data_IF_749293931168
#
_entry.id   IF_749293931168
#
_cell.length_a   1.000
_cell.length_b   1.000
_cell.length_c   1.000
_cell.angle_alpha   90.00
_cell.angle_beta   90.00
_cell.angle_gamma   90.00
#
_symmetry.space_group_name_H-M   'P 1'
#
loop_
_entity.id
_entity.type
_entity.pdbx_description
1 polymer ?
#
# COMPACT_ATOMS: atom_id res chain seq x y z
N UNK A 1 66.43 19.17 57.30
CA UNK A 1 67.00 17.48 57.58
C UNK A 1 66.71 16.50 57.76
N UNK A 2 67.06 15.49 57.13
CA UNK A 2 66.58 13.60 56.70
C UNK A 2 65.71 13.18 56.01
N UNK A 3 65.25 12.95 55.38
CA UNK A 3 67.12 12.14 54.49
C UNK A 3 65.72 11.28 52.82
N UNK A 4 66.54 11.85 52.04
CA UNK A 4 66.31 10.77 50.70
C UNK A 4 66.92 9.89 50.73
N UNK A 5 66.85 8.48 50.14
CA UNK A 5 66.76 8.72 48.60
C UNK A 5 66.54 7.03 48.24
N UNK A 6 65.96 6.75 46.83
CA UNK A 6 66.43 6.25 45.68
C UNK A 6 65.83 4.56 45.04
N UNK A 7 65.77 4.24 44.12
CA UNK A 7 65.28 4.73 42.64
C UNK A 7 64.03 3.85 41.82
N UNK A 8 64.35 5.04 41.06
CA UNK A 8 63.27 4.85 39.78
C UNK A 8 63.48 3.67 39.25
N UNK A 9 62.66 2.72 38.46
CA UNK A 9 62.60 1.88 37.46
C UNK A 9 61.52 1.98 36.17
N UNK A 10 61.94 2.54 34.74
CA UNK A 10 61.26 2.27 33.77
C UNK A 10 59.90 1.17 33.44
N UNK A 11 58.42 1.82 33.42
CA UNK A 11 57.46 1.43 32.45
C UNK A 11 56.69 1.96 31.75
N UNK A 12 57.07 1.66 30.23
CA UNK A 12 56.14 3.00 29.44
C UNK A 12 54.45 2.91 29.47
N UNK A 13 54.32 3.90 29.02
CA UNK A 13 52.63 4.72 29.26
C UNK A 13 52.47 4.49 27.83
N UNK A 14 51.36 3.53 27.74
CA UNK A 14 51.17 3.88 26.07
C UNK A 14 49.97 5.06 26.34
N UNK A 15 49.97 5.92 25.48
CA UNK A 15 49.89 7.47 24.70
C UNK A 15 48.53 6.81 24.05
N UNK A 16 47.48 7.23 25.01
CA UNK A 16 46.18 7.41 24.59
C UNK A 16 46.08 8.94 24.02
N UNK A 17 45.97 9.34 22.95
CA UNK A 17 45.69 10.78 22.37
C UNK A 17 43.59 11.17 22.12
N UNK A 18 43.46 11.93 22.59
CA UNK A 18 42.15 12.44 22.37
C UNK A 18 41.80 13.22 21.09
N UNK A 19 41.37 12.42 20.66
CA UNK A 19 40.25 13.75 19.22
C UNK A 19 38.98 13.47 19.24
N UNK A 20 38.43 14.56 19.45
CA UNK A 20 36.92 14.86 18.91
C UNK A 20 36.26 14.29 18.28
N UNK A 21 34.79 14.21 18.91
CA UNK A 21 33.77 13.55 18.50
C UNK A 21 32.70 15.02 18.06
N UNK A 22 32.48 14.79 16.97
CA UNK A 22 31.33 15.86 16.67
C UNK A 22 29.65 15.11 17.32
N UNK A 23 29.05 16.06 17.45
CA UNK A 23 27.42 15.74 17.50
C UNK A 23 27.12 14.69 16.73
N UNK A 24 26.50 13.32 16.88
CA UNK A 24 25.98 12.40 15.76
C UNK A 24 24.86 12.84 15.56
N UNK A 25 24.26 13.05 14.48
CA UNK A 25 23.15 13.17 13.61
C UNK A 25 22.09 11.89 14.13
N UNK A 26 21.22 12.58 13.97
CA UNK A 26 19.79 11.33 14.53
C UNK A 26 19.22 10.17 13.49
N UNK A 27 19.75 9.11 13.77
CA UNK A 27 19.80 8.00 13.09
C UNK A 27 18.20 7.50 12.74
N UNK A 28 18.35 8.35 11.38
CA UNK A 28 16.69 8.61 10.75
C UNK A 28 16.87 6.79 10.45
N UNK A 29 15.97 5.93 10.79
CA UNK A 29 15.55 4.94 10.81
C UNK A 29 14.13 4.68 9.83
N UNK A 30 14.73 4.79 8.53
CA UNK A 30 13.63 4.56 7.50
C UNK A 30 12.73 3.48 7.74
N UNK A 31 11.90 3.87 8.36
CA UNK A 31 10.80 2.81 8.37
C UNK A 31 10.09 2.40 7.16
N UNK A 32 10.58 1.26 6.60
CA UNK A 32 10.42 0.58 5.28
C UNK A 32 8.63 0.27 5.20
N UNK A 33 7.66 1.44 5.62
CA UNK A 33 6.44 0.95 5.44
C UNK A 33 6.06 0.61 3.92
N UNK A 34 5.94 -0.39 3.17
CA UNK A 34 5.15 -0.91 2.32
C UNK A 34 4.19 -2.00 2.70
N UNK A 35 4.05 -1.83 3.86
CA UNK A 35 2.84 -2.77 4.63
C UNK A 35 1.87 -2.64 3.50
N UNK A 36 1.81 -2.98 2.23
CA UNK A 36 0.25 -3.05 1.31
C UNK A 36 0.00 -3.94 2.49
N UNK A 37 -1.77 -4.55 2.54
CA UNK A 37 -2.42 -5.39 3.46
C UNK A 37 -2.50 -6.49 2.30
N UNK A 38 -1.62 -7.39 2.63
CA UNK A 38 -1.68 -8.70 1.75
C UNK A 38 -2.89 -9.27 1.38
N UNK A 39 -3.04 -9.74 0.66
CA UNK A 39 -4.57 -10.42 0.20
C UNK A 39 -4.63 -12.22 0.20
N UNK A 40 -3.42 -12.53 0.74
CA UNK A 40 -2.62 -14.34 0.87
C UNK A 40 -3.09 -14.48 2.24
N UNK A 41 -4.06 -15.48 2.76
CA UNK A 41 -4.63 -15.88 4.06
C UNK A 41 -3.17 -16.39 4.40
N UNK A 42 -2.09 -17.16 3.66
CA UNK A 42 -0.97 -17.26 4.58
C UNK A 42 -0.09 -16.72 5.01
N UNK A 43 -0.32 -14.73 5.15
CA UNK A 43 0.52 -14.08 5.68
C UNK A 43 0.44 -13.68 6.75
N UNK A 44 -1.14 -14.25 7.25
CA UNK A 44 -1.68 -13.57 8.44
C UNK A 44 -2.17 -15.19 9.28
N UNK A 45 -1.17 -16.54 9.12
CA UNK A 45 -1.40 -17.33 9.91
C UNK A 45 -1.00 -17.25 11.70
N UNK A 46 0.57 -15.91 12.01
CA UNK A 46 0.36 -15.70 13.44
C UNK A 46 -0.68 -14.76 13.66
N UNK A 47 -0.51 -15.29 15.33
CA UNK A 47 -1.63 -14.70 15.69
C UNK A 47 -1.27 -12.86 16.25
N UNK A 48 -0.45 -12.23 16.16
CA UNK A 48 0.10 -10.61 16.34
C UNK A 48 -0.46 -10.59 14.78
N UNK A 49 -0.50 -10.99 13.85
CA UNK A 49 -0.88 -10.31 12.23
C UNK A 49 -2.13 -9.44 11.83
N UNK A 50 -2.85 -9.93 12.96
CA UNK A 50 -4.48 -9.89 12.42
C UNK A 50 -5.16 -9.33 13.29
N UNK A 51 -5.53 -7.42 12.36
CA UNK A 51 -6.50 -7.05 13.36
C UNK A 51 -7.75 -7.33 12.72
N UNK A 52 -8.49 -6.25 13.38
CA UNK A 52 -10.22 -7.21 12.62
C UNK A 52 -10.42 -6.45 12.04
N UNK A 53 -9.73 -5.16 11.38
CA UNK A 53 -10.24 -4.93 9.75
C UNK A 53 -9.74 -5.55 8.65
N UNK A 54 -8.74 -6.82 9.19
CA UNK A 54 -7.73 -7.86 8.34
C UNK A 54 -9.18 -8.80 8.58
N UNK A 55 -9.47 -9.31 9.68
CA UNK A 55 -10.39 -10.48 9.71
C UNK A 55 -11.64 -9.82 8.87
N UNK A 56 -11.98 -9.00 9.02
CA UNK A 56 -13.73 -8.47 8.51
C UNK A 56 -13.74 -8.66 7.08
N UNK A 57 -12.35 -7.81 6.66
CA UNK A 57 -11.95 -8.31 4.84
C UNK A 57 -11.76 -9.25 4.52
N UNK A 58 -11.46 -10.40 5.30
CA UNK A 58 -11.50 -12.00 4.47
C UNK A 58 -12.55 -12.71 4.69
N UNK A 59 -13.49 -12.23 5.73
CA UNK A 59 -14.28 -13.26 6.22
C UNK A 59 -15.77 -12.22 5.28
N UNK A 60 -15.59 -11.21 4.68
CA UNK A 60 -16.35 -10.51 3.37
C UNK A 60 -16.30 -11.17 2.25
N UNK A 61 -14.68 -10.72 1.66
CA UNK A 61 -14.28 -11.45 0.82
C UNK A 61 -14.86 -13.06 0.15
N UNK A 62 -14.60 -12.83 -1.47
CA UNK A 62 -15.44 -13.92 -2.01
C UNK A 62 -14.34 -14.86 -1.80
N UNK A 63 -15.29 -16.14 -1.56
CA UNK A 63 -13.71 -17.84 -1.24
C UNK A 63 -13.89 -18.20 -2.46
N UNK A 64 -14.78 -17.98 -3.67
CA UNK A 64 -14.51 -19.01 -5.04
C UNK A 64 -12.96 -18.09 -5.61
N UNK A 65 -12.27 -19.01 -6.41
CA UNK A 65 -11.73 -18.28 -6.99
C UNK A 65 -11.64 -17.82 -8.24
N UNK A 66 -11.51 -16.62 -9.08
CA UNK A 66 -11.82 -16.43 -10.53
C UNK A 66 -11.71 -17.74 -11.66
N UNK A 67 -12.26 -17.15 -12.47
CA UNK A 67 -12.61 -18.18 -13.28
C UNK A 67 -11.22 -18.37 -13.89
N UNK A 68 -10.28 -17.68 -14.35
CA UNK A 68 -9.54 -18.64 -14.67
C UNK A 68 -8.09 -18.87 -13.12
N UNK A 69 -8.90 -19.28 -12.78
CA UNK A 69 -7.58 -19.76 -11.11
C UNK A 69 -7.85 -21.84 -11.91
N UNK A 70 -6.01 -21.83 -12.02
CA UNK A 70 -5.72 -23.16 -12.53
C UNK A 70 -5.76 -24.40 -10.66
N UNK A 71 -6.94 -24.61 -10.77
CA UNK A 71 -6.97 -25.34 -9.53
C UNK A 71 -5.98 -26.55 -9.49
N UNK A 72 -5.06 -26.58 -8.21
CA UNK A 72 -3.92 -27.41 -8.06
C UNK A 72 -4.53 -28.96 -7.77
N UNK A 73 -3.43 -29.47 -7.91
CA UNK A 73 -3.70 -30.89 -8.14
C UNK A 73 -2.50 -32.17 -7.18
N UNK A 74 -2.86 -32.92 -6.84
CA UNK A 74 -2.03 -33.80 -5.93
C UNK A 74 -2.09 -34.98 -6.33
N UNK A 75 -0.56 -35.89 -6.74
CA UNK A 75 -0.47 -36.95 -6.88
C UNK A 75 -0.55 -38.06 -6.37
N UNK A 76 -1.45 -38.61 -5.98
CA UNK A 76 -2.02 -40.04 -5.01
C UNK A 76 -1.37 -41.30 -6.04
N UNK A 77 -0.59 -42.26 -5.65
CA UNK A 77 -0.68 -43.61 -5.58
C UNK A 77 -1.79 -44.55 -5.24
N UNK A 78 -2.41 -45.27 -5.69
CA UNK A 78 -3.26 -46.47 -5.77
C UNK A 78 -2.98 -47.68 -6.23
N UNK A 79 -2.84 -48.74 -6.05
CA UNK A 79 -1.79 -49.90 -6.24
C UNK A 79 -1.45 -50.25 -7.14
N UNK A 80 -0.22 -48.93 -6.96
CA UNK A 80 1.49 -49.20 -8.05
C UNK A 80 1.16 -47.68 -9.30
N UNK A 81 -0.34 -46.90 -9.82
CA UNK A 81 -0.78 -46.40 -10.76
C UNK A 81 -0.79 -45.10 -9.92
N UNK A 82 0.35 -43.64 -10.31
CA UNK A 82 -0.17 -42.69 -9.67
C UNK A 82 -1.47 -41.76 -10.57
N UNK A 83 -2.12 -41.41 -9.84
CA UNK A 83 -3.49 -40.40 -10.16
C UNK A 83 -3.32 -39.13 -9.78
N UNK A 84 -4.23 -38.46 -10.47
CA UNK A 84 -4.30 -36.67 -10.02
C UNK A 84 -5.10 -36.75 -9.70
N UNK A 85 -5.12 -36.23 -8.64
CA UNK A 85 -6.25 -35.58 -7.76
C UNK A 85 -6.56 -34.32 -7.77
N UNK A 86 -7.61 -33.70 -8.05
CA UNK A 86 -7.89 -32.15 -8.44
C UNK A 86 -8.72 -31.41 -7.30
N UNK A 87 -8.22 -30.37 -6.79
CA UNK A 87 -9.19 -29.36 -6.42
C UNK A 87 -10.46 -28.82 -7.36
N UNK A 88 -11.17 -28.24 -7.32
CA UNK A 88 -12.69 -28.05 -8.21
C UNK A 88 -13.23 -26.85 -7.73
N UNK A 89 -14.19 -25.85 -8.83
CA UNK A 89 -14.51 -24.48 -8.18
C UNK A 89 -15.74 -24.65 -7.12
N UNK A 90 -16.29 -26.48 -7.74
CA UNK A 90 -17.66 -27.00 -6.94
C UNK A 90 -17.54 -26.86 -5.27
N UNK A 91 -16.15 -27.18 -4.88
CA UNK A 91 -15.77 -27.27 -3.53
C UNK A 91 -15.73 -26.30 -2.74
N UNK A 92 -15.27 -25.11 -3.11
CA UNK A 92 -15.48 -23.59 -2.85
C UNK A 92 -16.60 -23.42 -2.99
N UNK A 93 -17.49 -23.93 -3.65
CA UNK A 93 -19.15 -22.95 -3.53
C UNK A 93 -19.56 -23.79 -2.29
N UNK A 94 -19.21 -25.31 -2.31
CA UNK A 94 -20.22 -25.77 -0.93
C UNK A 94 -19.37 -25.64 0.12
N UNK A 95 -18.16 -25.20 0.11
CA UNK A 95 -17.27 -25.25 1.79
C UNK A 95 -17.38 -23.57 1.36
N UNK A 96 -17.83 -22.50 2.00
CA UNK A 96 -17.72 -21.13 1.32
C UNK A 96 -16.85 -20.56 2.26
N UNK A 97 -16.12 -21.61 3.55
CA UNK A 97 -15.05 -21.48 4.46
C UNK A 97 -13.79 -21.86 4.08
N UNK A 98 -13.99 -22.10 2.38
CA UNK A 98 -12.52 -22.87 2.04
C UNK A 98 -11.72 -21.53 1.41
N UNK A 99 -10.66 -21.10 1.79
CA UNK A 99 -9.31 -20.22 0.98
C UNK A 99 -8.43 -21.03 0.46
N UNK A 100 -8.11 -20.34 -0.77
CA UNK A 100 -6.48 -21.14 -1.35
C UNK A 100 -5.55 -20.34 -1.18
N UNK A 101 -4.17 -20.35 -0.70
CA UNK A 101 -3.61 -19.48 -0.18
C UNK A 101 -2.08 -19.31 -1.78
N UNK A 102 -1.72 -18.61 -2.20
CA UNK A 102 -0.66 -19.14 -3.64
C UNK A 102 0.33 -18.90 -2.92
N UNK A 103 1.09 -18.03 -1.54
CA UNK A 103 1.90 -18.34 -1.21
C UNK A 103 2.39 -20.00 -0.60
N UNK A 104 1.36 -20.41 0.01
CA UNK A 104 1.37 -21.62 0.93
C UNK A 104 1.59 -23.03 -0.51
N UNK A 105 0.75 -22.80 -1.05
CA UNK A 105 0.18 -23.54 -2.56
C UNK A 105 -0.74 -24.75 -1.83
N UNK A 106 -1.63 -23.81 -1.07
CA UNK A 106 -3.03 -24.89 -0.51
C UNK A 106 -4.03 -24.61 0.19
N UNK A 107 -4.71 -25.25 0.35
CA UNK A 107 -6.12 -24.75 0.83
C UNK A 107 -6.15 -24.38 2.44
N UNK A 108 -6.69 -23.48 2.96
CA UNK A 108 -7.11 -23.48 4.66
C UNK A 108 -8.42 -22.87 4.83
N UNK A 109 -8.93 -22.81 5.75
CA UNK A 109 -10.32 -22.48 6.61
C UNK A 109 -10.22 -21.07 6.98
N UNK A 110 -11.12 -20.44 6.03
CA UNK A 110 -11.23 -18.93 6.83
C UNK A 110 -11.05 -18.36 8.15
N UNK A 111 -12.61 -19.38 8.66
CA UNK A 111 -12.92 -19.05 9.46
C UNK A 111 -11.99 -19.44 10.80
N UNK A 112 -11.13 -20.48 10.75
CA UNK A 112 -10.47 -21.68 11.56
C UNK A 112 -8.94 -20.81 11.49
N UNK A 113 -8.76 -20.27 10.76
CA UNK A 113 -7.36 -19.39 11.02
C UNK A 113 -7.23 -18.05 11.73
N UNK A 114 -8.63 -17.77 11.83
CA UNK A 114 -8.63 -16.57 12.70
C UNK A 114 -9.06 -16.42 13.96
N UNK A 115 -10.03 -17.55 14.02
CA UNK A 115 -11.05 -17.44 15.47
C UNK A 115 -10.45 -19.14 15.99
N UNK A 116 -9.81 -20.73 15.45
CA UNK A 116 -9.19 -21.47 16.28
C UNK A 116 -8.24 -21.58 16.95
N UNK A 117 -8.60 -21.08 18.32
CA UNK A 117 -6.94 -21.84 19.11
C UNK A 117 -6.50 -23.34 19.30
N UNK A 118 -7.44 -24.00 19.51
CA UNK A 118 -7.39 -25.20 19.74
C UNK A 118 -8.29 -26.48 19.52
N UNK A 119 -7.39 -27.90 19.30
CA UNK A 119 -8.80 -29.04 19.08
C UNK A 119 -8.30 -30.11 19.99
N UNK A 120 -9.67 -30.86 19.67
CA UNK A 120 -9.50 -32.12 21.12
C UNK A 120 -10.78 -31.53 21.86
N UNK A 121 -11.07 -32.71 22.63
CA UNK A 121 -12.32 -32.18 23.50
C UNK A 121 -12.03 -32.18 24.94
N UNK A 122 -10.95 -31.80 24.89
CA UNK A 122 -9.98 -31.21 26.31
C UNK A 122 -9.19 -29.86 25.80
N UNK A 123 -9.32 -29.37 24.30
CA UNK A 123 -8.65 -28.43 24.07
C UNK A 123 -6.79 -28.02 24.07
N UNK A 124 -6.45 -29.35 23.80
CA UNK A 124 -4.80 -29.91 24.05
C UNK A 124 -4.09 -30.11 23.21
N UNK A 125 -5.22 -30.35 21.80
CA UNK A 125 -4.36 -30.31 20.45
C UNK A 125 -3.97 -29.56 19.47
N UNK A 126 -2.56 -29.12 19.38
CA UNK A 126 -2.44 -27.81 18.21
C UNK A 126 -3.03 -28.11 16.65
N UNK A 127 -3.65 -27.65 16.50
CA UNK A 127 -4.02 -27.94 14.89
C UNK A 127 -3.63 -27.05 13.81
N UNK A 128 -3.56 -28.09 13.12
CA UNK A 128 -2.35 -28.73 11.84
C UNK A 128 -3.49 -28.14 10.83
N UNK A 129 -3.71 -29.02 9.59
CA UNK A 129 -4.41 -28.97 8.66
C UNK A 129 -5.19 -28.38 8.37
N UNK A 130 -5.45 -27.22 7.79
CA UNK A 130 -6.66 -26.49 7.16
C UNK A 130 -6.37 -25.48 7.75
N UNK A 131 -5.92 -25.02 9.21
CA UNK A 131 -5.24 -24.12 9.83
C UNK A 131 -4.18 -23.70 9.86
N UNK A 132 -3.18 -24.45 10.48
CA UNK A 132 -1.71 -23.83 10.42
C UNK A 132 -0.76 -24.19 9.37
N UNK A 133 -1.28 -25.18 8.89
CA UNK A 133 -0.83 -26.03 7.49
C UNK A 133 -1.45 -26.20 6.53
N UNK A 134 -1.67 -25.91 5.30
CA UNK A 134 -2.66 -25.83 3.75
C UNK A 134 -2.81 -27.10 4.07
N UNK A 135 -3.75 -27.59 3.46
CA UNK A 135 -4.27 -28.76 2.94
C UNK A 135 -3.75 -28.53 0.90
N UNK A 136 -2.48 -29.17 1.27
CA UNK A 136 -1.84 -29.75 -0.16
C UNK A 136 -2.41 -30.76 -0.72
N UNK A 137 -2.84 -32.04 0.14
CA UNK A 137 -3.25 -33.12 -0.19
C UNK A 137 -4.82 -33.63 -0.65
N UNK A 138 -4.96 -33.59 -2.08
CA UNK A 138 -6.73 -34.03 -2.05
C UNK A 138 -7.45 -35.21 -2.60
N UNK A 139 -6.40 -36.27 -2.07
CA UNK A 139 -6.81 -37.77 -1.90
C UNK A 139 -8.05 -38.14 -1.58
N UNK A 140 -8.31 -37.50 -0.22
CA UNK A 140 -9.60 -37.87 0.25
C UNK A 140 -10.19 -36.39 0.75
N UNK A 141 -9.98 -35.54 0.06
CA UNK A 141 -11.19 -34.60 0.27
C UNK A 141 -12.66 -34.26 0.98
N UNK A 142 -13.17 -34.85 -0.49
CA UNK A 142 -14.49 -35.54 -0.11
C UNK A 142 -15.38 -36.56 0.21
N UNK A 143 -16.39 -36.86 0.58
CA UNK A 143 -17.04 -38.38 1.23
C UNK A 143 -17.66 -37.66 2.60
N UNK A 144 -17.98 -39.07 3.03
CA UNK A 144 -18.35 -38.80 4.98
C UNK A 144 -16.80 -38.66 5.01
N UNK A 145 -15.81 -39.78 5.51
CA UNK A 145 -14.70 -39.59 5.78
C UNK A 145 -13.53 -38.43 5.01
N UNK A 146 -14.05 -37.75 4.24
CA UNK A 146 -13.36 -36.62 3.47
C UNK A 146 -12.68 -35.63 4.54
N UNK A 147 -11.45 -35.07 4.26
CA UNK A 147 -11.05 -34.31 4.64
C UNK A 147 -12.25 -32.76 5.04
N UNK A 148 -12.33 -32.47 3.99
CA UNK A 148 -14.10 -31.47 4.53
C UNK A 148 -14.66 -31.77 5.42
N UNK A 149 -15.12 -32.81 4.93
CA UNK A 149 -16.22 -33.17 5.86
C UNK A 149 -16.12 -33.37 6.86
N UNK A 150 -15.22 -34.08 7.31
CA UNK A 150 -14.42 -34.37 8.84
C UNK A 150 -14.27 -32.71 9.65
N UNK A 151 -13.75 -32.29 9.16
CA UNK A 151 -13.36 -31.02 9.69
C UNK A 151 -14.61 -29.94 9.89
N UNK A 152 -15.57 -29.71 8.84
CA UNK A 152 -16.78 -29.31 8.97
C UNK A 152 -17.43 -29.67 10.03
N UNK A 153 -17.56 -31.00 10.55
CA UNK A 153 -18.08 -31.81 11.56
C UNK A 153 -16.97 -31.65 12.97
N UNK A 154 -16.03 -30.97 13.18
CA UNK A 154 -15.52 -30.62 14.22
C UNK A 154 -15.84 -30.16 15.27
N UNK A 155 -15.87 -29.93 16.07
CA UNK A 155 -16.34 -28.55 17.66
C UNK A 155 -15.76 -27.69 17.70
N UNK A 156 -14.25 -27.20 17.02
CA UNK A 156 -13.38 -26.13 17.00
C UNK A 156 -13.73 -25.53 15.57
N UNK A 157 -14.22 -25.95 14.37
CA UNK A 157 -14.77 -25.40 13.67
C UNK A 157 -16.13 -24.69 13.34
N UNK A 158 -17.05 -25.76 14.15
CA UNK A 158 -18.36 -24.95 14.35
C UNK A 158 -17.93 -23.85 15.39
N UNK A 159 -17.37 -23.97 16.47
CA UNK A 159 -17.50 -22.57 17.38
C UNK A 159 -16.25 -21.64 16.66
N UNK A 160 -15.33 -21.97 15.84
CA UNK A 160 -15.22 -20.73 14.81
C UNK A 160 -15.99 -20.65 13.78
N UNK A 161 -16.75 -20.95 13.27
CA UNK A 161 -17.79 -20.30 12.38
C UNK A 161 -18.81 -19.02 13.21
N UNK A 162 -19.20 -19.66 14.20
CA UNK A 162 -20.07 -18.95 15.28
C UNK A 162 -19.25 -17.73 15.61
N UNK A 163 -18.32 -17.89 16.33
CA UNK A 163 -17.02 -16.76 16.16
C UNK A 163 -17.31 -15.37 15.15
N UNK A 164 -16.59 -15.92 13.92
CA UNK A 164 -16.66 -14.79 13.07
C UNK A 164 -17.56 -14.57 12.70
N UNK A 165 -19.34 -15.05 12.74
CA UNK A 165 -20.06 -14.96 12.16
C UNK A 165 -21.04 -13.60 13.70
N UNK A 166 -20.53 -14.05 14.47
CA UNK A 166 -20.92 -12.50 15.82
C UNK A 166 -19.83 -11.77 15.74
N UNK A 167 -18.40 -12.01 15.18
CA UNK A 167 -17.46 -10.73 14.72
C UNK A 167 -18.10 -9.67 13.99
N UNK A 168 -18.24 -10.72 12.62
CA UNK A 168 -18.98 -9.37 11.80
C UNK A 168 -20.17 -8.93 12.56
N UNK A 169 -21.41 -9.59 12.60
CA UNK A 169 -22.21 -9.21 12.78
C UNK A 169 -21.66 -7.70 13.98
N UNK A 170 -20.85 -7.86 15.05
CA UNK A 170 -20.44 -6.54 15.89
C UNK A 170 -19.67 -5.55 15.13
N UNK A 171 -18.97 -6.13 14.67
CA UNK A 171 -17.80 -5.16 13.75
C UNK A 171 -18.88 -4.10 13.18
N UNK A 172 -19.73 -4.47 11.99
CA UNK A 172 -20.44 -3.67 11.61
C UNK A 172 -21.43 -2.90 12.59
N UNK A 173 -21.98 -3.80 13.77
CA UNK A 173 -22.87 -3.13 14.57
C UNK A 173 -22.10 -2.92 16.14
N UNK A 174 -21.39 -2.22 16.07
CA UNK A 174 -20.52 -2.30 17.39
C UNK A 174 -21.36 -2.29 18.60
N UNK A 175 -22.85 -1.34 18.63
CA UNK A 175 -23.78 -1.49 19.52
C UNK A 175 -24.24 -3.30 20.44
N UNK A 176 -24.16 -3.80 19.38
CA UNK A 176 -24.55 -5.35 19.61
C UNK A 176 -23.68 -6.08 20.21
N UNK A 177 -22.28 -5.08 20.17
CA UNK A 177 -20.95 -6.32 20.96
C UNK A 177 -21.30 -6.54 22.85
N UNK A 178 -21.53 -7.69 23.19
CA UNK A 178 -21.70 -8.24 24.32
C UNK A 178 -21.36 -7.18 25.56
N UNK A 179 -20.17 -6.66 25.60
CA UNK A 179 -19.28 -5.89 26.61
C UNK A 179 -20.29 -4.40 26.18
N UNK A 180 -20.40 -3.77 25.18
CA UNK A 180 -21.23 -2.58 24.83
C UNK A 180 -22.90 -2.23 25.18
N UNK A 181 -23.42 -3.66 25.18
CA UNK A 181 -24.86 -3.94 25.96
C UNK A 181 -24.71 -4.17 27.09
N UNK A 182 -23.65 -4.79 27.92
CA UNK A 182 -23.59 -5.14 29.53
C UNK A 182 -22.65 -3.91 30.07
N UNK A 183 -21.77 -2.63 29.38
CA UNK A 183 -21.24 -1.99 30.09
C UNK A 183 -21.56 -0.54 28.80
N UNK A 184 -22.16 -0.06 29.55
CA UNK A 184 -22.76 1.47 28.20
C UNK A 184 -21.64 2.39 28.38
N UNK A 185 -20.91 2.36 29.37
CA UNK A 185 -19.92 3.27 29.80
C UNK A 185 -19.09 3.14 28.43
N UNK A 186 -18.57 1.86 28.35
CA UNK A 186 -17.67 1.89 26.62
C UNK A 186 -17.97 1.80 25.41
N UNK A 187 -19.53 2.00 25.37
CA UNK A 187 -19.91 2.25 24.32
C UNK A 187 -20.35 3.83 23.92
N UNK A 188 -20.39 4.72 25.30
CA UNK A 188 -20.41 5.99 25.36
C UNK A 188 -19.01 6.74 24.77
N UNK A 189 -17.83 6.08 25.77
CA UNK A 189 -16.29 6.07 25.32
C UNK A 189 -15.38 5.97 23.76
N UNK A 190 -16.61 4.63 23.36
CA UNK A 190 -16.33 4.58 21.75
C UNK A 190 -17.40 5.88 20.69
N UNK A 191 -18.13 6.37 21.26
CA UNK A 191 -18.78 6.98 20.87
C UNK A 191 -18.13 8.42 20.35
N UNK A 192 -17.96 9.12 21.95
CA UNK A 192 -17.26 10.05 22.11
C UNK A 192 -15.76 10.05 21.32
N UNK A 193 -14.87 9.04 21.38
CA UNK A 193 -13.72 8.51 20.37
C UNK A 193 -14.04 9.02 18.90
N UNK A 194 -14.80 8.09 18.24
CA UNK A 194 -15.93 8.93 17.09
C UNK A 194 -15.55 9.79 16.76
N UNK A 195 -16.85 10.53 17.56
CA UNK A 195 -17.05 12.20 17.76
C UNK A 195 -15.87 12.70 17.43
N UNK A 196 -14.75 12.50 18.55
CA UNK A 196 -13.73 13.46 18.45
C UNK A 196 -12.72 13.18 17.23
N UNK A 197 -12.72 12.10 16.43
CA UNK A 197 -11.61 12.07 15.24
C UNK A 197 -12.39 12.50 14.11
N UNK A 198 -13.53 12.63 13.69
CA UNK A 198 -14.72 13.03 13.02
C UNK A 198 -13.75 13.99 12.47
N UNK A 199 -14.02 15.58 12.80
CA UNK A 199 -13.83 16.33 12.55
C UNK A 199 -12.17 16.60 12.27
N UNK A 200 -11.15 16.09 12.56
CA UNK A 200 -9.60 15.74 12.38
C UNK A 200 -9.93 15.07 10.68
N UNK A 201 -10.26 14.05 10.54
CA UNK A 201 -10.25 13.06 9.34
C UNK A 201 -11.20 14.22 8.20
N UNK A 202 -12.26 14.36 8.73
CA UNK A 202 -12.99 15.85 7.71
C UNK A 202 -12.10 16.46 7.07
N UNK A 203 -11.16 17.26 7.70
CA UNK A 203 -10.09 18.51 7.66
C UNK A 203 -9.28 17.99 6.60
N UNK A 204 -8.69 15.96 6.99
CA UNK A 204 -7.85 15.63 6.02
C UNK A 204 -8.17 15.19 4.60
N UNK A 205 -9.82 15.16 4.66
CA UNK A 205 -10.51 14.54 3.41
C UNK A 205 -10.75 16.04 2.57
N UNK A 206 -11.42 17.15 3.55
CA UNK A 206 -11.28 18.18 2.70
C UNK A 206 -10.06 19.25 1.95
N UNK A 207 -9.08 19.26 2.57
CA UNK A 207 -7.69 19.34 2.31
C UNK A 207 -7.31 18.46 0.74
N UNK A 208 -7.56 17.37 1.04
CA UNK A 208 -7.27 16.16 -0.10
C UNK A 208 -8.06 16.50 -1.39
N UNK A 209 -9.60 16.91 -1.19
CA UNK A 209 -10.29 17.54 -2.06
C UNK A 209 -10.05 18.61 -2.91
N UNK A 210 -9.97 19.64 -2.13
CA UNK A 210 -9.05 21.05 -2.80
C UNK A 210 -8.14 20.71 -3.10
N UNK A 211 -7.17 20.11 -3.54
CA UNK A 211 -5.50 19.84 -3.20
C UNK A 211 -4.88 21.03 -2.80
N UNK A 212 -5.12 21.10 -1.58
CA UNK A 212 -4.12 21.96 -0.53
C UNK A 212 -3.33 21.56 0.21
N UNK A 213 -2.29 21.99 0.29
CA UNK A 213 -1.56 21.18 1.31
C UNK A 213 -1.32 21.33 2.73
N UNK A 214 -1.47 19.61 3.17
CA UNK A 214 -1.41 20.34 5.19
C UNK A 214 -0.97 20.85 5.77
N UNK A 215 0.40 20.70 5.39
CA UNK A 215 1.96 20.99 6.22
C UNK A 215 2.16 22.74 5.67
N UNK A 216 2.33 23.10 6.70
CA UNK A 216 3.15 24.51 7.01
C UNK A 216 4.93 24.18 7.37
N UNK A 217 5.47 25.45 7.16
CA UNK A 217 6.70 25.27 7.71
C UNK A 217 7.56 24.62 8.79
N UNK A 218 6.35 25.21 9.69
CA UNK A 218 6.40 24.99 11.30
C UNK A 218 4.82 24.17 11.71
N UNK A 219 4.50 23.23 11.99
CA UNK A 219 3.25 21.82 12.51
C UNK A 219 3.29 21.20 13.89
N UNK A 220 3.78 22.08 14.47
CA UNK A 220 4.20 21.98 15.70
C UNK A 220 3.48 22.90 17.02
N UNK A 221 3.22 22.38 18.18
CA UNK A 221 2.57 23.10 19.44
C UNK A 221 1.35 22.89 19.42
N UNK A 222 0.81 23.80 20.83
CA UNK A 222 -0.72 23.75 20.82
C UNK A 222 -1.73 24.58 19.88
N UNK A 223 -2.64 24.11 19.62
CA UNK A 223 -3.58 24.52 18.47
C UNK A 223 -4.84 25.51 19.51
N UNK A 224 -4.67 25.41 20.90
CA UNK A 224 -5.56 26.15 21.28
C UNK A 224 -3.83 26.89 22.58
N UNK A 225 -3.92 28.66 22.36
CA UNK A 225 -2.98 28.62 23.50
C UNK A 225 -3.95 29.94 24.41
N UNK A 226 -3.11 29.67 25.53
CA UNK A 226 -3.48 30.45 26.21
C UNK A 226 -3.70 31.72 26.12
N UNK A 227 -4.83 32.53 26.14
CA UNK A 227 -4.96 34.27 25.35
C UNK A 227 -4.06 34.63 25.61
N UNK A 228 -3.16 34.85 27.07
CA UNK A 228 -1.88 35.77 27.65
C UNK A 228 -1.06 35.99 26.69
N UNK A 229 -0.61 35.17 25.43
CA UNK A 229 0.40 35.66 24.53
C UNK A 229 0.11 36.10 23.57
N UNK A 230 -1.07 36.75 23.44
CA UNK A 230 -1.73 37.19 22.02
C UNK A 230 -0.69 38.28 21.64
N UNK A 231 0.32 39.41 22.09
CA UNK A 231 1.67 40.30 22.51
C UNK A 231 2.87 39.83 21.76
N UNK A 232 2.66 38.34 21.22
CA UNK A 232 3.80 37.54 20.85
C UNK A 232 3.44 36.61 20.23
N UNK A 233 2.57 36.77 19.71
CA UNK A 233 1.82 35.07 18.29
C UNK A 233 3.32 35.85 17.23
N UNK A 234 3.96 35.20 17.11
CA UNK A 234 4.70 35.13 15.60
C UNK A 234 3.86 34.58 14.89
N UNK A 235 3.65 35.41 13.62
CA UNK A 235 2.85 35.22 12.73
C UNK A 235 3.39 34.39 11.85
N UNK A 236 3.67 32.82 12.44
CA UNK A 236 3.77 31.57 11.91
C UNK A 236 2.81 31.03 11.02
N UNK A 237 2.95 30.81 9.48
CA UNK A 237 2.21 30.09 9.41
C UNK A 237 2.07 28.34 9.78
N UNK A 238 1.27 27.89 10.46
CA UNK A 238 1.11 26.59 11.25
C UNK A 238 0.67 25.66 10.45
N UNK A 239 0.51 25.89 8.96
CA UNK A 239 -0.17 25.04 7.82
C UNK A 239 -1.74 24.68 7.90
N UNK A 240 -2.01 24.37 6.85
CA UNK A 240 -3.86 24.60 6.37
C UNK A 240 -4.60 23.59 7.04
N UNK A 241 -3.85 22.46 7.40
CA UNK A 241 -4.68 21.16 8.43
C UNK A 241 -4.74 22.31 9.77
N UNK A 242 -3.96 22.84 10.53
CA UNK A 242 -4.15 22.94 11.46
C UNK A 242 -4.87 24.33 11.86
N UNK A 243 -4.40 25.60 10.58
CA UNK A 243 -5.92 26.53 10.96
C UNK A 243 -6.88 26.19 10.37
N UNK A 244 -7.32 25.42 9.77
CA UNK A 244 -8.56 25.01 9.18
C UNK A 244 -9.14 24.38 10.78
N UNK A 245 -8.43 23.30 11.52
CA UNK A 245 -8.62 23.06 12.75
C UNK A 245 -9.20 24.46 13.57
N UNK A 246 -8.60 25.00 14.12
CA UNK A 246 -8.70 26.39 14.57
C UNK A 246 -10.14 26.80 14.01
N UNK A 247 -10.22 27.49 12.70
CA UNK A 247 -11.47 27.63 11.74
C UNK A 247 -12.83 26.47 12.61
N UNK A 248 -12.58 25.53 12.22
CA UNK A 248 -13.75 24.98 13.10
C UNK A 248 -14.32 24.96 14.39
N UNK A 249 -12.72 24.99 15.32
CA UNK A 249 -13.14 25.55 16.69
C UNK A 249 -13.90 26.83 16.91
N UNK A 250 -13.48 28.12 16.16
CA UNK A 250 -14.08 29.12 16.12
C UNK A 250 -15.45 29.27 15.44
N UNK A 251 -15.51 28.35 14.68
CA UNK A 251 -17.10 27.78 13.93
C UNK A 251 -18.07 27.44 14.72
N UNK A 252 -17.61 26.77 15.82
CA UNK A 252 -18.35 26.50 17.26
C UNK A 252 -18.14 24.71 17.44
N UNK A 253 -17.61 24.17 16.75
CA UNK A 253 -17.37 22.89 17.05
C UNK A 253 -16.54 22.21 18.46
N UNK A 254 -17.68 22.27 19.39
CA UNK A 254 -17.26 22.38 20.64
C UNK A 254 -16.83 20.92 20.94
N UNK A 255 -16.87 19.41 19.93
CA UNK A 255 -16.21 18.19 20.09
C UNK A 255 -14.75 18.44 19.71
N UNK A 256 -14.74 19.12 19.04
CA UNK A 256 -12.95 19.20 18.63
C UNK A 256 -12.72 20.01 19.63
N UNK A 257 -12.86 20.90 19.87
CA UNK A 257 -12.49 22.16 21.07
C UNK A 257 -12.47 21.22 22.44
N UNK A 258 -13.19 20.49 22.95
CA UNK A 258 -13.40 19.72 24.02
C UNK A 258 -12.01 18.70 24.16
N UNK A 259 -11.79 17.78 22.82
CA UNK A 259 -10.43 16.96 22.16
C UNK A 259 -9.59 17.49 22.66
N UNK A 260 -9.18 18.48 22.25
CA UNK A 260 -7.85 19.25 22.11
C UNK A 260 -7.33 20.01 23.94
N UNK A 261 -8.53 20.04 24.21
CA UNK A 261 -8.27 21.11 26.02
C UNK A 261 -8.20 19.80 26.54
N UNK A 262 -8.75 18.70 26.78
CA UNK A 262 -9.06 17.51 27.31
C UNK A 262 -8.59 16.79 27.72
N UNK A 263 -7.48 16.48 26.29
CA UNK A 263 -6.58 15.13 25.99
C UNK A 263 -5.47 15.49 26.31
N UNK A 264 -4.66 14.21 26.54
CA UNK A 264 -2.99 14.83 26.65
C UNK A 264 -2.51 14.93 25.59
N UNK A 265 -1.18 15.61 25.09
CA UNK A 265 -0.56 15.84 24.16
C UNK A 265 0.07 15.06 22.59
N UNK A 266 -0.14 13.41 23.52
CA UNK A 266 -0.03 12.38 22.78
C UNK A 266 -1.28 11.66 22.30
N UNK A 267 -2.11 12.01 22.45
CA UNK A 267 -3.51 11.61 21.81
C UNK A 267 -4.49 12.85 21.38
N UNK A 268 -3.48 13.66 20.38
CA UNK A 268 -4.31 15.06 19.98
C UNK A 268 -4.92 14.25 18.29
N UNK A 269 -3.96 13.50 17.66
CA UNK A 269 -4.16 12.96 16.49
C UNK A 269 -4.14 14.20 15.34
N UNK A 270 -3.20 15.32 15.81
CA UNK A 270 -3.07 16.30 14.80
C UNK A 270 -1.55 16.06 14.40
N UNK A 271 -0.71 15.36 14.67
CA UNK A 271 0.78 15.27 14.51
C UNK A 271 0.98 15.00 13.08
N UNK A 272 1.98 15.35 12.74
CA UNK A 272 2.19 14.93 11.21
C UNK A 272 2.21 13.44 11.03
N UNK A 273 2.39 12.44 11.72
CA UNK A 273 2.44 11.20 11.88
C UNK A 273 0.94 10.51 11.60
N UNK A 274 0.39 11.68 12.73
CA UNK A 274 -1.37 11.18 12.82
C UNK A 274 -1.65 11.84 11.38
N UNK A 275 -1.54 12.70 10.88
CA UNK A 275 -1.72 12.98 9.36
C UNK A 275 -1.49 11.96 8.49
N UNK A 276 -0.35 11.78 8.46
CA UNK A 276 -0.11 10.54 7.89
C UNK A 276 -0.41 9.03 7.37
N UNK A 277 -0.62 8.55 8.84
CA UNK A 277 -1.78 7.39 9.15
C UNK A 277 -3.50 7.52 8.73
N UNK A 278 -3.82 8.79 8.90
CA UNK A 278 -5.20 8.85 8.35
C UNK A 278 -5.15 9.07 6.85
N UNK A 279 -3.99 9.91 6.11
CA UNK A 279 -4.22 10.06 4.84
C UNK A 279 -3.85 8.50 4.46
N UNK A 280 -3.57 7.57 4.94
CA UNK A 280 -3.05 6.25 4.22
C UNK A 280 -4.47 5.10 4.17
N UNK A 281 -4.75 5.68 5.80
CA UNK A 281 -6.44 5.15 6.09
C UNK A 281 -7.57 5.54 4.73
N UNK A 282 -7.76 6.99 4.46
CA UNK A 282 -8.21 6.81 3.43
C UNK A 282 -7.93 6.71 1.98
N UNK A 283 -6.47 6.74 1.43
CA UNK A 283 -6.02 6.03 0.16
C UNK A 283 -6.35 4.50 0.46
N UNK A 284 -6.47 3.60 1.28
CA UNK A 284 -6.42 2.30 1.10
C UNK A 284 -8.25 2.16 0.88
N UNK A 285 -9.39 2.83 1.73
CA UNK A 285 -10.14 3.18 1.68
C UNK A 285 -10.73 3.12 0.00
N UNK A 286 -10.27 4.43 -0.73
CA UNK A 286 -10.24 5.27 -1.88
C UNK A 286 -10.03 3.76 -2.87
N UNK A 287 -9.00 3.13 -2.61
CA UNK A 287 -8.77 1.95 -3.48
C UNK A 287 -9.51 0.97 -3.43
N UNK A 288 -9.46 0.54 -2.12
CA UNK A 288 -10.96 -0.76 -1.87
C UNK A 288 -12.05 -0.53 -2.56
N UNK A 289 -12.66 0.91 -2.75
CA UNK A 289 -13.81 1.54 -3.38
C UNK A 289 -13.84 1.04 -4.84
N UNK A 290 -11.99 2.05 -5.21
CA UNK A 290 -11.89 1.58 -7.31
C UNK A 290 -12.10 0.32 -7.64
N UNK A 291 -11.06 -0.74 -6.83
CA UNK A 291 -11.06 -1.90 -7.06
C UNK A 291 -12.19 -2.95 -7.04
N UNK A 292 -13.44 -2.79 -6.36
CA UNK A 292 -14.81 -3.29 -6.14
C UNK A 292 -15.65 -2.55 -7.39
N UNK A 293 -15.22 -1.31 -7.91
CA UNK A 293 -16.44 -0.93 -8.99
C UNK A 293 -15.72 -1.46 -10.26
N UNK A 294 -14.08 -1.64 -10.14
CA UNK A 294 -13.90 -2.27 -10.99
C UNK A 294 -14.02 -4.15 -11.53
N UNK A 295 -14.24 -4.60 -10.20
CA UNK A 295 -14.38 -6.10 -10.48
C UNK A 295 -15.61 -5.89 -11.25
N UNK A 296 -16.77 -4.84 -10.38
CA UNK A 296 -18.07 -5.21 -11.02
C UNK A 296 -18.46 -4.88 -12.22
N UNK A 297 -17.20 -4.00 -12.94
CA UNK A 297 -17.30 -3.47 -14.95
C UNK A 297 -16.92 -5.10 -15.50
N UNK A 298 -16.12 -5.57 -14.71
CA UNK A 298 -15.62 -7.26 -15.35
C UNK A 298 -14.54 -6.18 -15.91
N UNK A 299 -14.21 -5.53 -17.39
CA UNK A 299 -13.30 -5.21 -18.32
C UNK A 299 -12.50 -3.73 -18.12
N UNK A 300 -11.43 -3.78 -17.88
CA UNK A 300 -10.87 -2.32 -17.72
C UNK A 300 -9.46 -2.48 -18.70
N UNK A 301 -9.58 -0.89 -18.69
CA UNK A 301 -8.20 -0.49 -19.76
C UNK A 301 -7.06 0.49 -18.67
N UNK A 302 -5.60 0.18 -18.32
CA UNK A 302 -4.64 0.95 -18.33
C UNK A 302 -4.05 1.74 -18.85
N UNK A 303 -3.57 2.83 -18.24
CA UNK A 303 -3.61 4.27 -18.76
C UNK A 303 -2.24 4.66 -17.85
N UNK A 304 -0.59 4.32 -18.16
CA UNK A 304 0.13 4.75 -17.23
C UNK A 304 0.96 5.66 -18.28
N UNK A 305 1.96 7.04 -17.67
CA UNK A 305 2.58 7.65 -18.09
C UNK A 305 4.28 7.44 -16.85
N UNK A 306 4.71 7.74 -17.52
CA UNK A 306 6.65 7.72 -16.88
C UNK A 306 7.21 8.62 -16.82
N UNK A 307 7.24 9.56 -15.74
CA UNK A 307 8.05 11.01 -15.73
C UNK A 307 9.36 11.00 -14.65
N UNK A 308 10.08 11.45 -15.32
CA UNK A 308 11.55 11.30 -14.27
C UNK A 308 11.52 12.92 -13.25
N UNK A 309 11.10 12.65 -11.63
CA UNK A 309 11.19 14.17 -10.69
C UNK A 309 12.51 14.77 -10.77
N UNK A 310 12.07 15.56 -10.14
CA UNK A 310 13.42 16.41 -9.98
C UNK A 310 14.46 16.23 -8.80
N UNK A 311 14.08 14.84 -8.82
CA UNK A 311 15.04 13.69 -7.95
C UNK A 311 15.87 12.79 -8.80
N UNK A 312 15.84 13.09 -10.18
CA UNK A 312 15.64 11.96 -10.94
C UNK A 312 15.29 10.62 -10.87
N UNK A 313 14.52 10.48 -9.91
CA UNK A 313 13.53 9.23 -9.55
C UNK A 313 12.44 9.33 -10.99
N UNK A 314 12.81 7.86 -11.51
CA UNK A 314 11.10 7.60 -12.64
C UNK A 314 10.12 7.43 -11.75
N UNK A 315 9.29 8.04 -12.34
CA UNK A 315 7.92 7.66 -11.45
C UNK A 315 6.90 7.44 -12.34
N UNK A 316 6.31 6.21 -12.49
CA UNK A 316 5.08 6.09 -13.50
C UNK A 316 3.71 6.07 -12.29
N UNK A 317 3.26 7.18 -13.43
CA UNK A 317 1.62 7.31 -12.97
C UNK A 317 0.73 6.13 -13.26
N UNK A 318 -0.04 5.88 -12.79
CA UNK A 318 -0.91 4.38 -13.00
C UNK A 318 -2.73 5.09 -12.70
N UNK A 319 -3.24 4.88 -13.97
CA UNK A 319 -5.08 5.08 -13.83
C UNK A 319 -5.40 3.81 -14.67
N UNK A 320 -6.98 3.31 -14.02
CA UNK A 320 -7.29 2.89 -14.44
C UNK A 320 -9.10 3.14 -15.18
N UNK A 321 -9.63 2.81 -16.59
CA UNK A 321 -10.21 2.80 -17.37
C UNK A 321 -11.28 2.27 -17.14
N UNK A 322 -12.63 2.46 -16.46
CA UNK A 322 -13.52 1.12 -16.94
C UNK A 322 -15.28 1.86 -16.79
N UNK A 323 -16.39 0.80 -17.30
CA UNK A 323 -17.56 1.80 -17.55
C UNK A 323 -18.15 0.83 -16.82
N UNK A 324 -19.16 1.80 -15.95
CA UNK A 324 -20.21 1.82 -14.76
C UNK A 324 -21.03 0.55 -15.64
N UNK A 325 -22.12 0.32 -14.64
CA UNK A 325 -23.66 -0.22 -15.30
C UNK A 325 -24.13 0.65 -15.92
N UNK A 326 -24.00 1.87 -15.62
CA UNK A 326 -25.17 3.04 -16.81
C UNK A 326 -24.54 3.12 -17.54
N UNK A 327 -23.24 2.51 -18.34
CA UNK A 327 -22.57 2.71 -19.43
C UNK A 327 -21.86 4.69 -19.37
N UNK A 328 -21.41 5.05 -18.07
CA UNK A 328 -20.71 5.84 -17.69
C UNK A 328 -19.04 5.03 -17.78
N UNK A 329 -18.11 6.14 -18.29
CA UNK A 329 -16.83 5.98 -18.27
C UNK A 329 -16.12 6.70 -17.45
N UNK A 330 -15.52 5.59 -16.42
CA UNK A 330 -14.44 6.00 -15.06
C UNK A 330 -13.68 6.23 -15.51
N UNK A 331 -12.41 7.39 -14.84
CA UNK A 331 -11.16 6.97 -15.16
C UNK A 331 -10.77 7.46 -13.57
N UNK A 332 -9.92 6.80 -12.93
CA UNK A 332 -9.74 6.28 -11.41
C UNK A 332 -8.07 6.69 -11.51
N UNK A 333 -7.31 7.77 -11.03
CA UNK A 333 -6.03 7.44 -10.54
C UNK A 333 -5.77 6.44 -9.90
N UNK A 334 -4.90 5.40 -9.74
CA UNK A 334 -4.21 4.64 -8.87
C UNK A 334 -3.38 5.10 -7.80
N UNK A 335 -2.31 5.03 -8.38
CA UNK A 335 -1.20 6.11 -7.57
C UNK A 335 0.14 6.10 -8.37
N UNK A 336 1.14 6.75 -8.25
CA UNK A 336 2.41 6.82 -8.59
C UNK A 336 3.16 5.72 -8.20
N UNK A 337 4.04 4.87 -8.95
CA UNK A 337 4.85 3.55 -8.57
C UNK A 337 6.55 4.16 -9.16
N UNK A 338 7.11 4.37 -7.92
CA UNK A 338 8.64 4.24 -8.10
C UNK A 338 9.17 2.98 -8.94
N UNK A 339 9.24 3.28 -9.88
CA UNK A 339 9.96 2.17 -10.63
C UNK A 339 10.80 1.58 -10.70
N UNK A 340 12.03 2.49 -9.83
CA UNK A 340 13.23 2.08 -9.83
C UNK A 340 12.96 1.10 -7.84
N UNK A 341 12.47 1.65 -7.00
CA UNK A 341 12.45 1.03 -5.67
C UNK A 341 11.50 -0.58 -5.93
N UNK A 342 10.48 -0.41 -7.00
CA UNK A 342 9.89 -1.39 -7.64
C UNK A 342 10.44 -2.98 -8.13
N UNK A 343 11.77 -2.53 -8.65
CA UNK A 343 12.42 -3.43 -9.11
C UNK A 343 13.35 -3.88 -8.34
N UNK A 344 14.06 -3.15 -7.60
CA UNK A 344 15.33 -3.33 -6.90
C UNK A 344 15.02 -3.79 -5.60
N UNK A 345 13.75 -3.71 -4.85
CA UNK A 345 13.69 -4.14 -3.80
C UNK A 345 12.26 -5.36 -3.57
N UNK A 346 11.77 -5.43 -4.63
CA UNK A 346 10.68 -7.23 -4.30
C UNK A 346 11.26 -7.99 -4.87
N UNK A 347 12.46 -7.74 -6.29
CA UNK A 347 12.73 -9.29 -6.45
C UNK A 347 14.48 -9.24 -5.81
N UNK A 348 14.48 -10.23 -5.32
CA UNK A 348 15.74 -11.04 -5.05
C UNK A 348 15.92 -12.41 -5.46
N UNK A 349 15.05 -12.36 -7.11
CA UNK A 349 14.81 -13.69 -7.96
C UNK A 349 14.63 -13.28 -9.23
N UNK A 350 15.43 -12.22 -9.68
CA UNK A 350 15.74 -12.18 -11.27
C UNK A 350 17.21 -12.18 -11.00
N UNK A 351 17.49 -13.00 -11.94
CA UNK A 351 19.02 -13.48 -12.51
C UNK A 351 19.49 -12.11 -13.44
N UNK A 352 19.30 -10.87 -13.29
CA UNK A 352 19.85 -9.77 -13.72
C UNK A 352 20.75 -9.20 -12.82
N UNK A 353 22.45 -9.17 -13.25
CA UNK A 353 23.20 -8.94 -13.06
C UNK A 353 23.95 -8.64 -11.68
N UNK A 354 25.07 -9.30 -11.41
CA UNK A 354 25.68 -9.16 -10.43
C UNK A 354 25.38 -7.93 -9.15
N UNK A 355 26.03 -8.29 -7.93
CA UNK A 355 25.35 -7.29 -6.69
C UNK A 355 26.53 -6.07 -7.08
N UNK A 356 25.92 -4.96 -7.47
CA UNK A 356 26.52 -3.77 -7.52
C UNK A 356 27.96 -3.17 -6.80
N UNK A 357 28.74 -3.49 -6.56
CA UNK A 357 29.70 -3.16 -5.94
C UNK A 357 30.80 -1.54 -6.80
N UNK A 358 30.23 -1.62 -7.81
CA UNK A 358 30.36 -0.55 -8.22
C UNK A 358 29.37 1.44 -8.55
N UNK A 359 29.60 1.98 -8.09
CA UNK A 359 29.25 3.30 -7.35
C UNK A 359 28.40 4.05 -8.55
N UNK A 360 28.54 3.39 -9.80
CA UNK A 360 28.37 4.22 -10.59
C UNK A 360 27.14 3.50 -11.84
N UNK A 361 26.15 2.78 -11.90
CA UNK A 361 24.73 2.57 -12.69
C UNK A 361 23.95 2.72 -12.52
N UNK A 362 24.06 4.14 -12.78
CA UNK A 362 22.54 4.36 -13.04
C UNK A 362 21.58 3.17 -13.63
N UNK A 363 20.53 3.01 -12.64
CA UNK A 363 19.67 2.08 -13.29
C UNK A 363 19.15 2.55 -14.49
N UNK A 364 18.80 1.58 -15.28
CA UNK A 364 18.18 1.49 -16.83
C UNK A 364 16.83 1.21 -16.71
N UNK A 365 15.67 2.10 -16.73
CA UNK A 365 14.86 1.43 -16.69
C UNK A 365 14.59 0.71 -18.47
N UNK A 366 14.38 0.03 -18.58
CA UNK A 366 13.80 -0.43 -20.12
C UNK A 366 12.10 -0.81 -20.44
N UNK A 367 11.99 -0.98 -21.39
CA UNK A 367 10.21 -1.18 -21.48
C UNK A 367 9.93 -2.58 -21.34
N UNK A 368 10.67 -3.80 -21.01
CA UNK A 368 10.27 -5.09 -20.44
C UNK A 368 10.58 -4.77 -19.12
N UNK A 369 11.13 -3.66 -18.22
CA UNK A 369 11.10 -3.84 -17.19
C UNK A 369 9.80 -3.10 -16.49
N UNK A 370 9.52 -2.07 -17.45
CA UNK A 370 8.00 -0.76 -17.10
C UNK A 370 6.58 -2.20 -17.10
N UNK A 371 6.73 -2.89 -18.34
CA UNK A 371 5.86 -3.97 -18.38
C UNK A 371 5.69 -4.60 -17.62
N UNK A 372 6.86 -5.51 -16.96
CA UNK A 372 6.87 -6.32 -15.87
C UNK A 372 6.28 -5.57 -14.31
N UNK A 373 6.59 -4.47 -14.76
CA UNK A 373 6.13 -3.46 -13.27
C UNK A 373 4.64 -3.27 -13.21
N UNK A 374 4.04 -2.85 -14.49
CA UNK A 374 2.58 -2.76 -14.51
C UNK A 374 1.92 -3.95 -14.22
N UNK A 375 2.71 -5.21 -14.86
CA UNK A 375 1.63 -6.29 -14.89
C UNK A 375 1.68 -7.27 -13.46
N UNK A 376 3.17 -6.56 -12.84
CA UNK A 376 3.12 -7.17 -11.09
C UNK A 376 2.05 -6.52 -10.14
N UNK A 377 2.15 -5.02 -10.56
CA UNK A 377 0.99 -4.30 -9.92
C UNK A 377 -0.33 -4.49 -10.38
N UNK A 378 -0.53 -4.89 -11.08
CA UNK A 378 -2.16 -5.50 -12.02
C UNK A 378 -2.36 -6.41 -10.73
N UNK A 379 -1.51 -7.91 -10.64
CA UNK A 379 -1.14 -8.94 -9.67
C UNK A 379 -1.49 -8.50 -8.31
N UNK A 380 -1.12 -7.58 -7.29
CA UNK A 380 -0.72 -7.42 -6.60
C UNK A 380 -2.33 -6.94 -6.07
N UNK A 381 -2.99 -6.06 -6.86
CA UNK A 381 -4.51 -5.49 -6.81
C UNK A 381 -5.71 -6.47 -6.75
N UNK A 382 -5.38 -7.94 -7.71
CA UNK A 382 -5.81 -9.07 -7.85
C UNK A 382 -6.87 -9.10 -8.90
N UNK A 383 -6.38 -8.27 -9.91
CA UNK A 383 -6.92 -7.88 -11.02
C UNK A 383 -6.88 -9.29 -12.07
N UNK A 384 -7.85 -9.39 -12.79
CA UNK A 384 -7.28 -10.56 -13.86
C UNK A 384 -7.32 -9.70 -15.05
N UNK A 385 -5.99 -10.09 -15.53
CA UNK A 385 -5.28 -9.29 -16.84
C UNK A 385 -5.99 -9.97 -18.00
N UNK A 386 -7.03 -11.04 -18.04
CA UNK A 386 -7.60 -11.47 -19.55
C UNK A 386 -8.56 -10.22 -19.79
N UNK A 387 -9.14 -9.46 -18.40
CA UNK A 387 -10.16 -8.67 -18.59
C UNK A 387 -9.39 -7.11 -19.10
N UNK A 388 -7.84 -6.92 -19.09
CA UNK A 388 -7.90 -5.74 -19.36
C UNK A 388 -7.82 -6.04 -21.27
N UNK A 389 -8.47 -4.20 -21.71
CA UNK A 389 -9.03 -4.97 -23.08
C UNK A 389 -8.14 -3.50 -23.79
N UNK A 390 -7.85 -2.82 -22.72
CA UNK A 390 -6.91 -1.56 -23.72
C UNK A 390 -5.80 -1.02 -22.92
N UNK A 391 -4.31 -0.40 -23.10
CA UNK A 391 -3.58 0.28 -22.82
C UNK A 391 -3.01 1.24 -23.51
N UNK A 392 -3.24 2.49 -22.81
CA UNK A 392 -2.71 3.63 -23.61
C UNK A 392 -1.68 4.39 -22.56
N UNK A 393 -0.50 4.76 -23.20
CA UNK A 393 0.73 5.15 -23.03
C UNK A 393 1.42 6.46 -23.73
N UNK A 394 1.99 6.58 -23.26
CA UNK A 394 3.00 7.79 -24.45
C UNK A 394 3.46 7.29 -25.81
N UNK A 395 3.82 7.72 -26.87
CA UNK A 395 4.61 6.71 -28.46
C UNK A 395 5.84 6.82 -28.13
N UNK A 396 6.47 6.82 -26.59
CA UNK A 396 7.96 6.76 -26.99
C UNK A 396 8.60 4.91 -27.48
N UNK A 397 9.67 5.31 -27.97
CA UNK A 397 9.92 4.10 -28.70
C UNK A 397 10.31 2.50 -26.99
N UNK A 398 10.64 3.37 -25.95
CA UNK A 398 10.67 2.54 -24.50
C UNK A 398 9.16 1.93 -24.19
N UNK A 399 8.05 2.54 -24.69
CA UNK A 399 6.57 1.96 -24.39
C UNK A 399 6.04 1.01 -25.71
N UNK A 400 6.46 1.49 -27.18
CA UNK A 400 5.83 1.17 -28.11
C UNK A 400 7.34 0.54 -29.17
N UNK A 401 8.26 0.04 -28.71
CA UNK A 401 9.00 -0.84 -29.45
C UNK A 401 8.52 -2.11 -29.55
N UNK A 402 8.65 -2.85 -30.75
CA UNK A 402 8.25 -4.23 -31.11
C UNK A 402 9.09 -5.14 -30.67
N UNK A 403 10.06 -4.81 -30.19
CA UNK A 403 11.19 -5.84 -29.41
C UNK A 403 11.00 -5.97 -28.41
N UNK A 404 11.12 -4.87 -27.45
CA UNK A 404 11.51 -4.83 -26.06
C UNK A 404 10.51 -3.74 -25.39
N UNK A 405 9.81 -3.01 -25.82
CA UNK A 405 8.63 -2.01 -25.44
C UNK A 405 7.58 -2.64 -24.25
N UNK A 406 7.61 -1.58 -23.47
CA UNK A 406 6.23 -1.70 -22.07
C UNK A 406 5.41 -2.82 -22.60
N UNK A 407 4.60 -2.43 -23.89
CA UNK A 407 2.85 -2.60 -24.31
C UNK A 407 3.24 -3.69 -24.73
N UNK A 408 4.30 -4.20 -25.27
CA UNK A 408 4.45 -5.66 -25.75
C UNK A 408 4.58 -6.58 -24.55
N UNK A 409 5.16 -6.25 -23.72
CA UNK A 409 5.61 -6.80 -22.24
C UNK A 409 4.68 -7.27 -21.59
N UNK A 410 3.27 -5.77 -21.67
CA UNK A 410 1.93 -6.24 -21.02
C UNK A 410 0.98 -7.45 -21.86
N UNK A 411 1.43 -7.04 -23.01
CA UNK A 411 0.25 -7.58 -24.55
C UNK A 411 0.51 -8.80 -23.95
N UNK A 412 2.04 -9.57 -23.62
CA UNK A 412 2.03 -11.47 -23.63
C UNK A 412 1.16 -11.79 -22.19
N UNK A 413 0.74 -10.31 -21.41
CA UNK A 413 0.02 -11.09 -20.05
C UNK A 413 -1.31 -10.86 -20.30
N UNK A 414 -1.53 -9.31 -21.04
CA UNK A 414 -3.29 -9.20 -21.31
C UNK A 414 -3.24 -9.25 -22.60
N UNK A 415 -4.17 -10.22 -23.54
CA UNK A 415 -3.92 -10.86 -24.49
C UNK A 415 -4.60 -10.00 -25.30
N UNK A 416 -5.86 -9.60 -24.45
CA UNK A 416 -7.42 -9.05 -24.83
C UNK A 416 -6.61 -7.25 -25.01
N UNK A 417 -6.20 -6.92 -24.73
CA UNK A 417 -5.47 -5.47 -24.61
C UNK A 417 -4.71 -4.62 -26.05
N UNK A 418 -5.89 -3.91 -26.15
CA UNK A 418 -5.45 -3.02 -27.15
C UNK A 418 -4.85 -1.57 -27.26
N UNK A 419 -3.56 -1.50 -27.74
CA UNK A 419 -3.17 -0.17 -27.01
C UNK A 419 -3.28 0.67 -28.25
N UNK A 420 -3.34 1.93 -27.28
CA UNK A 420 -3.95 3.10 -27.64
C UNK A 420 -3.02 4.32 -27.54
N UNK A 421 -2.03 4.55 -28.52
CA UNK A 421 -1.05 5.67 -28.43
C UNK A 421 -1.43 6.71 -27.92
N UNK A 422 -1.03 7.74 -27.49
CA UNK A 422 -0.96 9.50 -26.63
C UNK A 422 -1.03 10.22 -27.88
N UNK A 423 -2.71 10.65 -28.10
CA UNK A 423 -2.87 11.61 -29.07
C UNK A 423 -2.03 12.78 -29.17
N UNK A 424 -2.18 13.46 -27.99
CA UNK A 424 -1.22 14.27 -27.52
C UNK A 424 0.63 14.60 -28.10
N UNK A 425 1.18 13.12 -27.70
CA UNK A 425 2.32 12.44 -27.75
C UNK A 425 3.05 12.99 -29.35
N UNK A 426 1.71 12.41 -29.98
CA UNK A 426 1.63 12.16 -31.58
C UNK A 426 1.56 13.44 -32.23
N UNK A 427 0.38 14.73 -31.61
CA UNK A 427 0.55 15.84 -32.32
C UNK A 427 1.69 16.87 -31.70
N UNK A 428 2.47 17.09 -30.37
CA UNK A 428 3.50 17.36 -30.32
C UNK A 428 4.51 16.75 -31.08
N UNK A 429 5.09 15.47 -31.81
CA UNK A 429 6.06 14.97 -32.20
C UNK A 429 5.82 15.55 -33.84
N UNK A 430 4.19 15.72 -33.73
CA UNK A 430 3.84 16.72 -35.46
C UNK A 430 4.91 17.69 -35.67
N UNK A 431 4.00 18.59 -34.38
CA UNK A 431 4.35 19.98 -34.33
C UNK A 431 6.16 20.27 -34.22
N UNK A 432 6.47 19.31 -33.62
CA UNK A 432 8.00 18.90 -33.43
C UNK A 432 8.64 19.23 -34.67
N UNK A 433 8.24 18.08 -35.71
CA UNK A 433 8.60 17.78 -36.99
C UNK A 433 8.60 19.45 -37.68
N UNK A 434 7.47 19.76 -37.47
CA UNK A 434 7.03 21.06 -37.95
C UNK A 434 8.27 22.80 -38.02
N UNK A 435 9.24 22.69 -37.20
CA UNK A 435 9.60 23.18 -36.77
C UNK A 435 11.12 22.78 -37.22
N UNK A 436 11.38 21.95 -37.82
CA UNK A 436 12.59 22.01 -38.84
C UNK A 436 12.05 22.71 -40.40
N UNK A 437 10.66 23.26 -40.11
CA UNK A 437 10.52 24.60 -41.54
C UNK A 437 11.92 25.98 -41.11
N UNK A 438 12.59 25.91 -42.18
CA UNK A 438 13.65 26.85 -42.40
C UNK A 438 12.94 28.25 -41.67
N UNK A 439 12.11 28.73 -41.77
CA UNK A 439 11.56 29.92 -41.73
C UNK A 439 11.48 30.07 -39.67
N UNK A 440 10.79 28.84 -39.28
CA UNK A 440 10.05 28.41 -37.84
C UNK A 440 11.26 28.65 -37.54
N UNK A 441 12.35 27.77 -37.73
CA UNK A 441 13.67 27.21 -37.33
C UNK A 441 14.24 28.35 -36.83
N UNK A 442 14.59 29.82 -37.79
CA UNK A 442 15.04 30.83 -37.68
C UNK A 442 14.59 32.00 -36.95
N UNK A 443 13.05 31.58 -36.67
CA UNK A 443 12.63 32.46 -35.76
C UNK A 443 13.01 31.80 -33.79
N UNK A 444 12.14 31.00 -34.03
CA UNK A 444 12.41 30.02 -33.13
C UNK A 444 14.21 30.15 -32.29
N UNK A 445 14.67 29.84 -33.45
CA UNK A 445 16.21 30.95 -32.79
C UNK A 445 16.43 32.03 -31.89
N UNK A 446 15.89 33.07 -33.25
CA UNK A 446 16.03 34.12 -32.49
C UNK A 446 15.56 34.33 -30.66
N UNK A 447 14.20 33.60 -30.43
CA UNK A 447 13.30 33.84 -29.66
C UNK A 447 14.21 33.25 -28.34
N UNK A 448 14.92 32.36 -28.79
CA UNK A 448 15.84 31.21 -27.50
C UNK A 448 16.73 32.00 -27.76
N UNK A 449 17.50 32.85 -28.76
CA UNK A 449 18.68 34.04 -28.16
C UNK A 449 18.07 34.97 -26.91
N UNK A 450 17.03 36.01 -27.51
CA UNK A 450 16.36 36.64 -26.84
C UNK A 450 16.55 36.40 -25.31
N UNK A 451 15.78 35.13 -25.25
CA UNK A 451 15.18 34.62 -23.81
C UNK A 451 16.80 34.16 -23.04
N UNK A 452 17.50 33.67 -23.86
CA UNK A 452 19.12 33.56 -22.70
C UNK A 452 19.56 34.96 -22.51
N UNK A 453 19.70 35.88 -23.42
CA UNK A 453 20.12 37.12 -23.56
C UNK A 453 19.20 37.41 -21.81
N UNK A 454 17.96 37.54 -21.98
CA UNK A 454 17.28 38.22 -20.99
C UNK A 454 17.14 37.46 -19.26
N UNK A 455 17.63 35.83 -19.84
CA UNK A 455 17.73 35.26 -18.81
C UNK A 455 19.69 35.29 -17.66
N UNK A 456 19.94 35.71 -18.50
CA UNK A 456 21.70 36.05 -18.56
C UNK A 456 21.14 37.41 -17.47
N UNK A 457 21.01 38.29 -18.20
CA UNK A 457 20.81 39.90 -17.48
C UNK A 457 20.15 39.89 -15.90
N UNK A 458 18.77 39.30 -15.86
CA UNK A 458 18.12 38.74 -14.60
C UNK A 458 19.28 38.27 -13.38
N UNK A 459 19.97 37.30 -14.17
CA UNK A 459 21.14 36.67 -13.05
C UNK A 459 21.93 37.75 -13.05
N UNK A 460 22.66 38.70 -13.76
CA UNK A 460 23.44 39.30 -13.47
C UNK A 460 23.42 40.73 -12.83
N UNK A 461 21.88 41.10 -12.54
CA UNK A 461 21.56 42.27 -11.50
C UNK A 461 20.91 41.85 -10.78
N UNK A 462 20.95 40.04 -10.19
CA UNK A 462 20.69 39.62 -8.96
C UNK A 462 22.11 39.15 -8.07
N UNK A 463 23.08 39.38 -8.53
CA UNK A 463 24.30 39.83 -8.07
C UNK A 463 24.55 41.52 -8.15
#
# INVERSE_FOLDING_TARGET
MMNDPIPIAVSSVTQVHLNQQSPNEPTTTHFSMTTELSNDIGDYLEKGSQTDHVKARFLEAPNVPDNNFLYPFSLHNKKGKQEKRYLKRDHFIQYKWLVYSQKKGGVFCNYCVFFANKGGKDKNVTLKSLVTVPLDKYAKILGETGDFSKHSKNLYHINATQMANDFLICYKNPEKEIINVINSTRLKQVTENRARLKPIVESVIFLGRQNIPLRGHRDQGSLIGNEQNKNNLSVVNEGNFRELLRFRILSGDTVLQNHLETTSAKATYISHTSQEEIIQCCKEEILFQIMENIRESQYFSIIFDETTDISHISQMSLSLRNIDKENKVHERFIGFINCHNYVYTNHNELDVIEPCTNINLEPKLTGEILGNTVVSVLKDMSLHLDDCIGIATDGCAVMTSVIRGAVQHIQKSCVNAVHSPCSNHALNLSISKSSNVQLVRNSMGIIKEVLSFLIYLRNAILF
#
